data_IF_191510030970
#
_entry.id   IF_191510030970
#
_cell.length_a   1.000
_cell.length_b   1.000
_cell.length_c   1.000
_cell.angle_alpha   90.00
_cell.angle_beta   90.00
_cell.angle_gamma   90.00
#
_symmetry.space_group_name_H-M   'P 1'
#
loop_
_entity.id
_entity.type
_entity.pdbx_description
1 polymer ?
#
# COMPACT_ATOMS: atom_id res chain seq x y z
N UNK A 1 -22.27 -2.16 9.24
CA UNK A 1 -22.33 -1.81 7.53
C UNK A 1 -20.44 -2.70 7.46
N UNK A 2 -20.90 -3.14 6.62
CA UNK A 2 -19.07 -4.05 5.86
C UNK A 2 -18.58 -2.79 5.96
N UNK A 3 -17.52 -2.68 6.53
CA UNK A 3 -16.43 -1.83 5.99
C UNK A 3 -15.43 -2.61 4.87
N UNK A 4 -15.44 -1.69 3.84
CA UNK A 4 -14.66 -2.26 2.78
C UNK A 4 -13.19 -2.02 3.32
N UNK A 5 -12.49 -2.62 3.60
CA UNK A 5 -11.44 -3.01 4.05
C UNK A 5 -10.31 -3.34 3.05
N UNK A 6 -10.23 -3.09 1.76
CA UNK A 6 -10.02 -3.47 0.58
C UNK A 6 -9.19 -1.93 -0.10
N UNK A 7 -8.09 -1.86 -0.29
CA UNK A 7 -7.46 -0.43 -0.47
C UNK A 7 -6.15 -0.65 -1.83
N UNK A 8 -6.62 -0.37 -2.78
CA UNK A 8 -5.54 0.15 -3.92
C UNK A 8 -4.52 0.65 -3.64
N UNK A 9 -3.16 0.24 -3.55
CA UNK A 9 -2.35 1.18 -3.32
C UNK A 9 -0.95 1.22 -4.89
N UNK A 10 -0.93 2.68 -5.13
CA UNK A 10 0.16 3.26 -6.58
C UNK A 10 1.19 3.56 -5.89
N UNK A 11 2.32 3.04 -6.37
CA UNK A 11 3.77 4.11 -6.06
C UNK A 11 4.51 3.79 -7.03
N UNK A 12 5.74 4.47 -7.25
CA UNK A 12 6.60 4.48 -7.92
C UNK A 12 7.98 3.69 -7.23
N UNK A 13 8.38 2.85 -7.78
CA UNK A 13 9.81 2.56 -7.43
C UNK A 13 11.01 2.39 -8.51
N UNK A 14 11.79 3.28 -8.33
CA UNK A 14 12.93 3.89 -9.21
C UNK A 14 12.24 4.38 -10.51
N UNK A 15 11.40 5.22 -10.25
CA UNK A 15 10.30 5.87 -11.20
C UNK A 15 9.60 4.54 -12.12
N UNK A 16 9.77 3.41 -12.07
CA UNK A 16 8.47 2.58 -12.27
C UNK A 16 7.15 2.77 -11.79
N UNK A 17 6.15 2.57 -12.26
CA UNK A 17 4.82 2.52 -11.59
C UNK A 17 4.62 0.96 -11.01
N UNK A 18 4.03 1.11 -9.76
CA UNK A 18 3.61 -0.11 -9.21
C UNK A 18 2.60 0.25 -8.61
N UNK A 19 1.53 -1.41 -8.40
CA UNK A 19 0.44 -1.23 -7.77
C UNK A 19 -0.01 -2.44 -7.10
N UNK A 20 -0.49 -2.29 -6.29
CA UNK A 20 -1.24 -3.66 -4.84
C UNK A 20 -2.37 -3.42 -4.05
N UNK A 21 -3.18 -4.38 -3.98
CA UNK A 21 -4.27 -4.51 -3.16
C UNK A 21 -3.79 -4.95 -1.48
N UNK A 22 -4.02 -4.27 -0.49
CA UNK A 22 -4.08 -4.74 1.09
C UNK A 22 -5.42 -4.49 1.80
N UNK A 23 -5.57 -5.34 2.28
CA UNK A 23 -6.52 -5.31 3.24
C UNK A 23 -6.16 -4.55 4.56
N UNK A 24 -6.53 -2.99 5.21
CA UNK A 24 -6.48 -2.76 6.26
C UNK A 24 -7.55 -2.26 7.04
N UNK A 25 -8.11 -1.96 8.25
CA UNK A 25 -8.85 -1.52 8.70
C UNK A 25 -9.03 -0.01 8.66
N UNK A 26 -8.24 0.87 8.20
CA UNK A 26 -8.11 2.47 7.60
C UNK A 26 -7.24 2.05 6.65
N UNK A 27 -7.04 3.58 6.09
CA UNK A 27 -5.94 3.90 5.32
C UNK A 27 -6.00 5.49 5.52
N UNK A 28 -4.52 5.83 5.46
CA UNK A 28 -4.23 6.81 5.68
C UNK A 28 -3.09 7.28 4.81
N UNK A 29 -2.15 8.17 4.50
CA UNK A 29 -1.42 8.76 4.10
C UNK A 29 0.08 8.13 4.45
N UNK A 30 0.34 7.96 5.86
CA UNK A 30 1.63 7.24 6.49
C UNK A 30 1.28 5.88 6.43
N UNK A 31 -0.17 5.04 6.36
CA UNK A 31 -0.19 3.97 6.38
C UNK A 31 -0.11 3.71 4.61
N UNK A 32 -0.22 4.20 3.61
CA UNK A 32 -0.04 4.02 2.27
C UNK A 32 1.69 3.55 2.35
N UNK A 33 2.10 5.15 2.90
CA UNK A 33 3.64 4.64 3.21
C UNK A 33 4.16 3.75 3.10
N UNK A 34 4.24 3.21 4.76
CA UNK A 34 4.22 2.18 5.34
C UNK A 34 4.51 0.82 4.14
N UNK A 35 3.16 0.60 3.78
CA UNK A 35 3.08 -0.10 2.82
C UNK A 35 3.31 -0.57 1.50
N UNK A 36 4.16 0.62 1.08
CA UNK A 36 4.60 0.75 -0.36
C UNK A 36 6.19 0.50 0.02
N UNK A 37 6.99 0.87 1.28
CA UNK A 37 8.05 0.69 1.71
C UNK A 37 8.16 -1.00 1.74
N UNK A 38 7.04 -1.73 2.55
CA UNK A 38 7.34 -2.95 2.69
C UNK A 38 7.12 -3.55 1.98
N UNK A 39 5.96 -3.11 0.41
CA UNK A 39 6.09 -4.06 -0.86
C UNK A 39 7.20 -4.09 -1.59
N UNK A 40 8.17 -2.48 -1.68
CA UNK A 40 9.42 -2.09 -2.06
C UNK A 40 10.61 -3.30 -1.62
N UNK A 41 10.07 -3.73 -0.44
CA UNK A 41 11.54 -4.58 0.25
C UNK A 41 12.17 -3.57 1.06
N UNK A 42 12.05 -2.35 1.45
CA UNK A 42 13.31 -1.70 1.73
C UNK A 42 12.83 -1.22 3.87
N UNK A 43 11.54 -1.68 3.71
CA UNK A 43 11.08 -2.15 5.45
C UNK A 43 11.66 -3.40 5.87
N UNK A 44 12.87 -2.84 7.08
CA UNK A 44 13.22 -4.20 7.86
C UNK A 44 12.29 -4.98 8.25
N UNK A 45 12.30 -6.44 8.16
CA UNK A 45 11.20 -6.97 8.50
C UNK A 45 12.27 -7.82 9.75
N UNK A 46 11.38 -6.83 11.33
CA UNK A 46 12.19 -6.98 12.62
C UNK A 46 12.64 -9.07 12.37
N UNK A 47 13.55 -9.52 13.02
CA UNK A 47 13.76 -10.78 13.53
C UNK A 47 12.82 -10.51 14.90
N UNK A 48 12.37 -12.00 15.39
CA UNK A 48 11.60 -12.03 16.56
C UNK A 48 12.18 -11.53 17.68
N UNK A 49 11.60 -10.63 18.26
CA UNK A 49 12.08 -10.32 19.74
C UNK A 49 12.56 -8.82 19.18
N UNK A 50 12.60 -7.86 18.66
CA UNK A 50 13.00 -6.80 18.41
C UNK A 50 11.97 -5.72 17.55
N UNK A 51 11.51 -4.97 19.00
CA UNK A 51 10.30 -4.43 19.11
C UNK A 51 10.22 -2.93 18.53
N UNK A 52 11.13 -2.49 18.20
CA UNK A 52 11.52 -1.13 18.13
C UNK A 52 12.35 -0.72 16.61
N UNK A 53 11.14 -1.42 16.02
CA UNK A 53 12.43 -0.92 14.33
C UNK A 53 11.33 0.48 13.88
N UNK A 54 12.02 1.32 13.86
CA UNK A 54 11.78 3.06 13.29
C UNK A 54 11.15 2.66 12.18
N UNK A 55 9.84 2.90 11.61
CA UNK A 55 8.85 3.09 10.55
C UNK A 55 9.35 3.85 9.58
N UNK A 56 9.76 3.12 8.09
CA UNK A 56 10.22 4.15 6.98
C UNK A 56 9.78 5.76 6.88
N UNK A 57 10.31 6.63 7.04
CA UNK A 57 9.90 7.98 7.09
C UNK A 57 9.70 8.12 5.41
N UNK A 58 9.13 9.06 4.93
CA UNK A 58 8.67 9.57 3.72
C UNK A 58 10.35 9.89 3.07
N UNK A 59 11.31 10.80 3.16
CA UNK A 59 12.46 11.00 3.14
C UNK A 59 13.40 9.92 3.12
N UNK A 60 13.31 8.91 4.06
CA UNK A 60 13.98 7.42 3.62
C UNK A 60 13.29 6.96 2.99
N UNK A 61 11.89 6.26 2.47
CA UNK A 61 11.35 5.90 1.44
C UNK A 61 12.05 6.88 -0.13
N UNK A 62 11.98 7.65 0.01
CA UNK A 62 12.26 8.34 -1.16
C UNK A 62 13.72 8.41 -1.57
N UNK A 63 14.66 7.96 -0.59
CA UNK A 63 16.07 7.27 -0.76
C UNK A 63 16.03 6.03 -1.56
N UNK A 64 15.17 5.39 -1.45
CA UNK A 64 15.39 3.93 -1.99
C UNK A 64 14.05 4.32 -3.43
N UNK A 65 14.16 5.04 -3.52
CA UNK A 65 13.65 5.37 -5.17
C UNK A 65 11.78 5.30 -4.89
N UNK A 66 11.07 5.14 -3.75
CA UNK A 66 9.85 5.18 -3.56
C UNK A 66 9.31 6.68 -3.18
N UNK A 67 8.61 6.62 -4.41
CA UNK A 67 7.89 7.85 -4.76
C UNK A 67 6.57 7.89 -5.07
N UNK A 68 5.71 9.23 -4.99
CA UNK A 68 4.43 8.73 -5.56
C UNK A 68 3.15 8.07 -5.18
N UNK A 69 3.49 8.11 -4.16
CA UNK A 69 2.42 7.18 -3.03
C UNK A 69 1.12 7.74 -3.00
N UNK A 70 -0.02 6.91 -3.79
CA UNK A 70 -1.34 7.60 -3.86
C UNK A 70 -2.01 6.27 -2.70
N UNK A 71 -3.05 6.13 -2.74
CA UNK A 71 -4.43 5.23 -2.34
C UNK A 71 -5.73 5.20 -2.76
N UNK A 72 -6.30 4.43 -3.31
CA UNK A 72 -7.39 4.28 -3.60
C UNK A 72 -8.37 3.43 -2.81
N UNK A 73 -9.85 3.42 -2.06
CA UNK A 73 -10.71 2.73 -1.11
C UNK A 73 -11.44 1.41 -2.51
N UNK A 74 -10.93 0.50 -2.42
CA UNK A 74 -11.79 -0.13 -2.90
C UNK A 74 -13.65 0.01 -3.52
N UNK A 75 -13.77 0.38 -4.77
CA UNK A 75 -15.30 0.46 -4.34
C UNK A 75 -15.64 -0.89 -4.63
N UNK A 76 -17.39 -0.76 -4.24
CA UNK A 76 -18.03 -1.92 -4.47
C UNK A 76 -17.87 -2.41 -6.22
N UNK A 77 -17.04 -3.21 -6.44
CA UNK A 77 -17.16 -4.12 -8.03
C UNK A 77 -18.80 -4.53 -7.77
N UNK A 78 -19.45 -3.63 -8.68
CA UNK A 78 -20.99 -4.10 -9.17
C UNK A 78 -20.40 -4.86 -10.61
N UNK A 79 -20.66 -6.32 -10.72
CA UNK A 79 -20.37 -7.29 -11.31
C UNK A 79 -21.45 -6.71 -12.31
N UNK A 80 -20.91 -6.05 -13.81
CA UNK A 80 -21.64 -6.31 -14.89
C UNK A 80 -22.44 -7.86 -15.52
N UNK A 81 -23.22 -7.84 -14.81
CA UNK A 81 -23.51 -9.38 -15.43
C UNK A 81 -24.05 -9.65 -17.19
N UNK A 82 -22.64 -10.40 -17.62
CA UNK A 82 -22.77 -10.33 -19.03
C UNK A 82 -23.81 -10.45 -19.47
N UNK A 83 -25.50 -9.88 -20.40
CA UNK A 83 -26.06 -9.83 -20.68
C UNK A 83 -25.61 -11.12 -22.01
N UNK A 84 -25.97 -12.14 -21.73
CA UNK A 84 -25.76 -13.71 -22.86
C UNK A 84 -27.01 -12.91 -23.60
N UNK A 85 -27.20 -12.62 -25.20
CA UNK A 85 -28.19 -12.76 -25.51
C UNK A 85 -28.72 -13.92 -26.18
#
# INVERSE_FOLDING_TARGET
>A
MKRNDLFTIHYQLHGEPKSFIVRAPQMNNAEAWHWASCDAGVAVIPKFGQQNLKRVSRPMAEKYGITDVQWSSATEIKWAESVTS
#
